data_IF_773966580067
#
_entry.id   IF_773966580067
#
_cell.length_a   1.000
_cell.length_b   1.000
_cell.length_c   1.000
_cell.angle_alpha   90.00
_cell.angle_beta   90.00
_cell.angle_gamma   90.00
#
_symmetry.space_group_name_H-M   'P 1'
#
loop_
_entity.id
_entity.type
_entity.pdbx_description
1 polymer ?
#
# COMPACT_ATOMS: atom_id res chain seq x y z
N UNK A 1 13.51 -5.91 20.59
CA UNK A 1 12.91 -5.86 19.34
C UNK A 1 13.82 -6.26 18.47
N UNK A 2 13.22 -7.31 17.48
CA UNK A 2 14.07 -7.56 16.37
C UNK A 2 13.12 -6.98 15.21
N UNK A 3 14.49 -6.50 14.09
CA UNK A 3 14.04 -6.15 12.75
C UNK A 3 14.61 -6.74 11.48
N UNK A 4 14.01 -7.01 10.36
CA UNK A 4 14.32 -7.64 9.44
C UNK A 4 14.45 -6.50 8.11
N UNK A 5 15.95 -6.44 7.83
CA UNK A 5 15.92 -5.66 6.74
C UNK A 5 16.13 -6.21 5.34
N UNK A 6 15.45 -5.80 4.74
CA UNK A 6 15.58 -6.32 3.19
C UNK A 6 16.68 -5.53 2.53
N UNK A 7 17.38 -6.42 1.68
CA UNK A 7 18.16 -5.71 0.79
C UNK A 7 17.17 -5.07 -0.24
N UNK A 8 17.04 -3.70 -0.54
CA UNK A 8 16.95 -3.02 -1.59
C UNK A 8 16.94 -3.69 -3.19
N UNK A 9 18.51 -4.36 -3.62
CA UNK A 9 18.48 -4.52 -4.36
C UNK A 9 18.04 -5.44 -4.89
N UNK A 10 17.06 -6.38 -4.19
CA UNK A 10 16.54 -7.44 -4.56
C UNK A 10 14.94 -6.84 -4.55
N UNK A 11 14.36 -5.67 -4.93
CA UNK A 11 13.29 -5.82 -4.92
C UNK A 11 13.12 -4.14 -6.19
N UNK A 12 14.47 -3.62 -6.29
CA UNK A 12 14.32 -2.86 -7.55
C UNK A 12 14.28 -3.05 -8.79
N UNK A 13 15.41 -4.45 -8.83
CA UNK A 13 15.39 -5.46 -10.17
C UNK A 13 14.58 -6.17 -10.54
N UNK A 14 13.15 -6.43 -9.51
CA UNK A 14 12.07 -6.54 -9.64
C UNK A 14 12.25 -8.30 -10.22
N UNK A 15 12.78 -8.55 -9.58
CA UNK A 15 13.36 -10.36 -9.31
C UNK A 15 12.90 -11.21 -8.54
N UNK A 16 11.79 -11.49 -8.03
CA UNK A 16 11.15 -12.21 -7.01
C UNK A 16 11.86 -13.40 -6.89
N UNK A 17 12.79 -13.67 -7.96
CA UNK A 17 14.04 -15.15 -7.40
C UNK A 17 14.99 -14.72 -6.72
N UNK A 18 15.48 -13.17 -6.85
CA UNK A 18 16.39 -12.72 -5.36
C UNK A 18 16.07 -12.55 -4.27
N UNK A 19 14.36 -12.38 -4.16
CA UNK A 19 13.92 -12.21 -2.65
C UNK A 19 13.67 -13.94 -2.41
N UNK A 20 12.98 -14.76 -3.14
CA UNK A 20 12.98 -16.13 -2.67
C UNK A 20 14.43 -16.57 -2.63
N UNK A 21 15.51 -16.83 -2.97
CA UNK A 21 16.45 -16.78 -3.20
C UNK A 21 17.22 -16.45 -1.69
N UNK A 22 17.14 -15.73 -1.23
CA UNK A 22 17.76 -15.13 -0.12
C UNK A 22 16.89 -15.33 1.17
N UNK A 23 15.86 -14.87 1.36
CA UNK A 23 14.66 -14.46 1.99
C UNK A 23 13.60 -16.30 2.64
N UNK A 24 13.46 -16.24 1.49
CA UNK A 24 12.21 -17.48 0.76
C UNK A 24 10.99 -16.57 0.63
N UNK A 25 10.54 -16.05 2.30
CA UNK A 25 9.22 -15.29 2.02
C UNK A 25 9.00 -14.24 3.19
N UNK A 26 9.08 -13.09 2.40
CA UNK A 26 9.13 -11.66 3.43
C UNK A 26 8.06 -11.61 4.49
N UNK A 27 6.40 -12.31 4.44
CA UNK A 27 5.56 -12.19 4.92
C UNK A 27 5.49 -13.35 5.88
N UNK A 28 6.30 -14.28 5.58
CA UNK A 28 7.10 -15.52 6.89
C UNK A 28 7.78 -14.86 7.99
N UNK A 29 8.63 -14.40 7.64
CA UNK A 29 10.04 -13.68 8.40
C UNK A 29 8.89 -12.29 9.29
N UNK A 30 8.45 -12.01 8.47
CA UNK A 30 7.90 -10.42 8.84
C UNK A 30 6.74 -10.59 10.21
N UNK A 31 5.96 -12.06 10.14
CA UNK A 31 4.95 -12.45 10.99
C UNK A 31 6.00 -12.60 11.91
N UNK A 32 6.73 -12.86 12.47
CA UNK A 32 7.81 -12.64 14.06
C UNK A 32 8.61 -11.53 14.34
N UNK A 33 8.49 -10.41 13.37
CA UNK A 33 9.35 -9.24 13.53
C UNK A 33 8.35 -8.20 14.07
N UNK A 34 8.52 -7.85 15.56
CA UNK A 34 7.77 -6.66 16.46
C UNK A 34 7.82 -5.17 15.22
N UNK A 35 8.63 -4.94 14.41
CA UNK A 35 8.19 -3.90 14.01
C UNK A 35 8.63 -4.09 12.60
N UNK A 36 7.72 -4.52 11.50
CA UNK A 36 8.20 -5.19 9.92
C UNK A 36 8.99 -3.80 9.39
N UNK A 37 9.87 -4.05 8.16
CA UNK A 37 10.85 -3.24 8.09
C UNK A 37 11.71 -3.40 6.60
N UNK A 38 12.26 -2.50 6.47
CA UNK A 38 12.99 -2.54 4.58
C UNK A 38 13.79 -1.74 5.01
N UNK A 39 15.10 -2.07 3.81
CA UNK A 39 16.12 -0.77 4.06
C UNK A 39 16.36 -0.38 2.23
N UNK A 40 16.11 0.77 1.92
CA UNK A 40 16.18 1.58 0.88
C UNK A 40 17.45 1.49 0.53
N UNK A 41 18.60 1.87 0.93
CA UNK A 41 19.79 1.82 -0.12
C UNK A 41 20.19 2.87 -0.57
N UNK A 42 19.07 3.94 -0.63
CA UNK A 42 19.51 5.32 -1.62
C UNK A 42 18.72 5.11 -3.05
N UNK A 43 17.97 4.00 -3.52
CA UNK A 43 17.67 3.39 -4.66
C UNK A 43 15.97 4.37 -4.70
N UNK A 44 15.71 5.13 -4.01
CA UNK A 44 13.85 5.81 -3.80
C UNK A 44 14.76 7.33 -4.45
N UNK A 45 14.13 7.65 -5.56
CA UNK A 45 14.38 8.91 -6.22
C UNK A 45 13.21 9.38 -7.02
N UNK A 46 13.53 10.75 -7.60
CA UNK A 46 12.96 10.91 -8.85
C UNK A 46 12.83 10.21 -10.24
N UNK A 47 11.61 9.93 -10.35
CA UNK A 47 11.43 9.29 -11.48
C UNK A 47 12.00 7.35 -11.56
N UNK A 48 12.31 7.07 -10.67
CA UNK A 48 12.15 5.66 -10.29
C UNK A 48 10.83 5.05 -9.63
N UNK A 49 10.50 4.17 -10.00
CA UNK A 49 9.11 3.38 -9.39
C UNK A 49 9.59 2.03 -8.44
N UNK A 50 9.54 2.11 -7.34
CA UNK A 50 10.03 1.33 -6.17
C UNK A 50 8.76 0.79 -5.25
N UNK A 51 7.60 0.21 -5.31
CA UNK A 51 6.92 -0.37 -4.46
C UNK A 51 7.03 -1.01 -3.08
N UNK A 52 8.33 -1.53 -3.54
CA UNK A 52 9.03 -2.53 -2.28
C UNK A 52 8.37 -2.04 -0.80
N UNK A 53 8.54 -0.47 -0.16
CA UNK A 53 7.84 -0.36 1.13
C UNK A 53 6.33 -0.76 1.20
N UNK A 54 5.59 -1.14 0.46
CA UNK A 54 4.06 -1.81 0.34
C UNK A 54 4.35 -3.14 0.94
N UNK A 55 5.51 -3.79 0.99
CA UNK A 55 5.36 -5.20 1.45
C UNK A 55 5.80 -4.97 2.74
N UNK A 56 6.87 -4.13 3.66
CA UNK A 56 6.72 -3.68 5.03
C UNK A 56 5.38 -3.39 5.77
N UNK A 57 4.76 -2.48 5.20
CA UNK A 57 3.45 -2.01 5.00
C UNK A 57 2.32 -2.87 5.21
N UNK A 58 2.27 -3.75 4.05
CA UNK A 58 1.05 -5.17 4.08
C UNK A 58 1.28 -5.55 5.28
N UNK A 59 2.70 -6.17 5.78
CA UNK A 59 3.05 -7.35 6.54
C UNK A 59 2.91 -6.71 7.87
N UNK A 60 2.94 -5.81 8.44
CA UNK A 60 2.64 -4.96 9.67
C UNK A 60 0.75 -4.90 9.65
N UNK A 61 0.34 -4.27 8.54
CA UNK A 61 -1.52 -4.43 8.21
C UNK A 61 -1.75 -5.68 8.81
N UNK A 62 -1.48 -6.43 8.26
CA UNK A 62 -1.49 -8.25 8.44
C UNK A 62 -1.94 -8.67 9.65
N UNK A 63 -0.38 -8.51 10.53
CA UNK A 63 -0.07 -8.96 12.00
C UNK A 63 -0.68 -8.16 12.78
N UNK A 64 -0.94 -6.77 12.47
CA UNK A 64 -1.24 -5.69 13.77
C UNK A 64 -0.44 -5.40 14.28
N UNK A 65 0.51 -4.93 13.21
CA UNK A 65 1.69 -3.72 13.64
C UNK A 65 1.80 -2.22 13.89
N UNK A 66 1.46 -1.39 14.57
CA UNK A 66 1.51 -0.34 14.24
C UNK A 66 2.57 0.96 13.65
N UNK A 67 3.84 0.10 13.99
CA UNK A 67 4.84 0.84 13.60
C UNK A 67 5.52 -0.19 12.05
N UNK A 68 5.80 0.43 11.68
CA UNK A 68 6.60 0.08 10.15
C UNK A 68 7.97 1.08 9.61
N UNK A 69 9.15 0.09 9.74
CA UNK A 69 10.39 0.82 9.91
C UNK A 69 11.14 0.91 8.36
N UNK A 70 12.00 2.13 8.45
CA UNK A 70 12.94 1.69 7.38
C UNK A 70 14.34 2.27 7.96
N UNK A 71 15.39 1.75 7.24
CA UNK A 71 17.00 1.98 8.14
C UNK A 71 17.17 3.58 7.18
N UNK A 72 16.50 3.67 6.00
CA UNK A 72 16.97 4.89 5.37
C UNK A 72 16.00 5.32 4.70
N UNK A 73 15.19 6.34 5.62
CA UNK A 73 14.07 7.23 5.93
C UNK A 73 14.38 8.66 5.02
N UNK A 74 15.48 8.43 4.18
CA UNK A 74 15.64 9.79 3.61
C UNK A 74 17.01 10.41 4.36
N UNK A 75 17.22 11.36 3.54
CA UNK A 75 18.44 12.39 4.16
C UNK A 75 17.85 13.90 4.56
N UNK A 76 18.31 15.10 4.64
CA UNK A 76 18.04 16.06 4.93
C UNK A 76 18.42 16.66 2.97
N UNK A 77 16.97 17.78 3.39
CA UNK A 77 16.83 19.30 2.24
C UNK A 77 15.83 18.18 1.19
N UNK A 78 15.67 19.14 -0.23
CA UNK A 78 14.67 18.18 -0.72
C UNK A 78 14.52 16.74 -1.06
N UNK A 79 15.69 16.62 -2.08
CA UNK A 79 16.10 15.17 -2.06
C UNK A 79 15.67 14.24 -1.06
N UNK A 80 15.86 14.14 0.20
CA UNK A 80 16.05 13.56 1.24
C UNK A 80 14.26 13.35 1.99
N UNK A 81 13.68 14.59 1.66
CA UNK A 81 12.30 14.67 2.12
C UNK A 81 11.13 14.13 0.81
N UNK A 82 11.95 14.02 -0.59
CA UNK A 82 11.19 13.27 -1.64
C UNK A 82 11.44 11.70 -0.81
N UNK A 83 12.54 11.43 -0.54
CA UNK A 83 13.00 10.21 -0.65
C UNK A 83 11.76 9.17 1.18
N UNK A 84 11.74 10.39 1.68
CA UNK A 84 10.62 10.07 2.95
C UNK A 84 9.29 9.90 2.60
N UNK A 85 8.59 11.61 1.98
CA UNK A 85 6.99 11.35 1.69
C UNK A 85 7.34 9.95 0.56
N UNK A 86 8.01 9.85 0.03
CA UNK A 86 7.75 8.71 -1.04
C UNK A 86 7.69 7.27 -0.14
N UNK A 87 8.27 6.87 0.57
CA UNK A 87 8.01 6.20 1.73
C UNK A 87 6.43 6.15 2.53
N UNK A 88 6.65 7.43 2.84
CA UNK A 88 5.29 7.60 3.66
C UNK A 88 4.49 7.40 2.93
N UNK A 89 4.14 7.67 1.69
CA UNK A 89 3.01 7.58 0.96
C UNK A 89 2.64 5.93 0.74
N UNK A 90 3.41 5.30 1.00
CA UNK A 90 3.34 3.78 0.90
C UNK A 90 3.30 3.11 2.10
N UNK A 91 3.11 3.73 2.86
CA UNK A 91 2.95 3.05 4.04
C UNK A 91 3.88 2.48 5.41
N UNK A 92 4.74 3.06 5.37
CA UNK A 92 6.36 3.54 6.18
C UNK A 92 6.04 4.94 7.22
N UNK A 93 6.12 4.55 8.61
CA UNK A 93 5.72 5.44 9.61
C UNK A 93 6.77 5.88 10.46
N UNK A 94 7.93 5.22 10.86
CA UNK A 94 9.01 4.44 11.41
C UNK A 94 10.42 4.92 10.80
N UNK A 95 11.09 6.17 10.71
CA UNK A 95 12.06 6.10 10.02
C UNK A 95 13.43 6.61 10.61
N UNK A 96 14.45 5.93 10.17
CA UNK A 96 15.86 6.44 10.09
C UNK A 96 16.56 7.45 9.47
N UNK A 97 16.17 8.54 9.61
CA UNK A 97 16.86 9.67 8.98
C UNK A 97 18.42 10.21 9.25
N UNK A 98 18.81 10.05 8.49
CA UNK A 98 20.43 10.14 8.27
C UNK A 98 20.62 11.71 8.27
N UNK A 99 21.73 12.79 9.67
CA UNK A 99 22.42 13.84 9.22
C UNK A 99 21.16 14.60 10.15
N UNK A 100 20.71 13.57 10.61
CA UNK A 100 19.67 15.05 11.75
C UNK A 100 20.38 15.29 13.30
N UNK A 101 21.94 14.66 13.26
CA UNK A 101 22.97 15.21 14.49
C UNK A 101 24.15 16.38 13.69
N UNK A 102 23.59 16.57 12.59
CA UNK A 102 24.76 17.27 11.50
C UNK A 102 24.48 18.46 12.36
N UNK A 103 25.44 19.96 11.97
CA UNK A 103 25.17 21.03 12.26
C UNK A 103 24.08 21.52 10.74
N UNK A 104 23.41 23.00 11.43
CA UNK A 104 22.65 23.36 10.00
C UNK A 104 23.29 24.16 9.19
N UNK A 105 23.29 24.02 8.04
CA UNK A 105 23.54 24.83 7.09
C UNK A 105 22.62 26.20 6.18
N UNK A 106 23.24 26.66 5.36
CA UNK A 106 22.45 27.78 4.66
C UNK A 106 20.90 26.95 3.98
N UNK A 107 21.56 25.56 3.77
CA UNK A 107 20.15 25.25 3.11
C UNK A 107 19.76 23.91 3.55
N UNK A 108 20.18 23.40 4.60
CA UNK A 108 19.84 22.26 5.12
C UNK A 108 19.77 22.85 7.09
N UNK A 109 18.35 22.64 7.65
CA UNK A 109 18.25 22.81 8.56
C UNK A 109 17.23 21.44 9.32
N UNK A 110 18.17 20.55 10.06
CA UNK A 110 18.41 19.50 11.11
C UNK A 110 17.31 19.47 11.89
N UNK A 111 16.50 20.35 12.57
CA UNK A 111 15.61 20.41 13.26
C UNK A 111 14.57 20.52 13.01
N UNK A 112 14.15 21.22 11.79
CA UNK A 112 12.73 21.19 10.61
C UNK A 112 12.95 20.10 10.51
N UNK A 113 13.60 19.18 9.62
CA UNK A 113 13.55 18.28 9.10
C UNK A 113 12.91 17.25 10.33
N UNK A 114 13.64 17.07 11.57
CA UNK A 114 12.80 15.99 12.90
C UNK A 114 11.44 16.90 13.00
N UNK A 115 11.46 17.50 13.13
CA UNK A 115 10.28 18.27 13.40
C UNK A 115 8.87 17.58 12.47
N UNK A 116 9.08 17.71 10.77
CA UNK A 116 8.31 17.57 10.41
C UNK A 116 8.50 15.50 10.04
N UNK A 117 9.27 15.29 10.16
CA UNK A 117 9.45 13.67 10.30
C UNK A 117 8.61 13.04 11.82
N UNK A 118 8.84 13.56 12.59
CA UNK A 118 8.04 13.53 13.97
C UNK A 118 6.67 14.41 13.91
N UNK A 119 6.29 14.24 13.20
CA UNK A 119 4.78 14.61 13.00
C UNK A 119 4.12 14.16 12.44
N UNK A 120 5.11 13.69 10.76
CA UNK A 120 4.53 12.80 9.72
C UNK A 120 4.42 11.46 10.33
N UNK A 121 5.11 10.95 10.81
CA UNK A 121 5.13 9.83 11.13
C UNK A 121 4.26 9.59 12.38
N UNK A 122 3.86 10.24 13.18
CA UNK A 122 2.91 10.53 14.27
C UNK A 122 1.45 10.25 13.62
N UNK A 123 1.23 10.98 13.02
CA UNK A 123 -0.10 10.86 12.02
C UNK A 123 -0.48 9.97 11.45
N UNK A 124 0.42 9.34 10.73
CA UNK A 124 0.63 7.96 9.83
C UNK A 124 0.92 6.60 10.64
N UNK A 125 1.15 6.33 11.60
CA UNK A 125 1.11 5.78 13.01
C UNK A 125 -0.56 5.49 13.63
N UNK A 126 -1.00 6.68 13.62
CA UNK A 126 -2.44 6.78 14.45
C UNK A 126 -3.24 6.03 13.56
N UNK A 127 -4.57 5.58 14.56
CA UNK A 127 -5.64 5.55 13.30
C UNK A 127 -5.28 3.22 12.79
N UNK A 128 -6.30 3.33 11.39
CA UNK A 128 -6.21 1.87 10.83
C UNK A 128 -5.78 2.41 9.77
N UNK A 129 -5.49 1.31 9.17
CA UNK A 129 -4.98 1.46 7.59
C UNK A 129 -6.50 1.31 7.12
N UNK A 130 -7.00 1.62 5.69
CA UNK A 130 -7.79 1.75 5.18
C UNK A 130 -8.06 1.20 3.74
N UNK A 131 -7.13 1.02 3.14
CA UNK A 131 -7.49 0.36 1.94
C UNK A 131 -8.24 -0.70 1.87
N UNK A 132 -8.96 -0.86 1.00
CA UNK A 132 -10.07 -1.93 1.02
C UNK A 132 -9.62 -3.04 -0.53
N UNK A 133 -8.55 -3.26 -1.30
CA UNK A 133 -8.30 -4.17 -1.77
C UNK A 133 -7.35 -4.87 -1.26
N UNK A 134 -6.74 -6.35 -1.38
CA UNK A 134 -5.94 -6.72 -1.27
C UNK A 134 -5.24 -7.52 -2.61
N UNK A 135 -3.92 -7.59 -2.18
CA UNK A 135 -3.51 -7.91 -3.80
C UNK A 135 -2.41 -9.53 -3.36
N UNK A 136 -2.67 -10.55 -4.03
CA UNK A 136 -2.19 -11.68 -3.72
C UNK A 136 -0.61 -11.49 -3.79
N UNK A 137 0.18 -11.84 -3.10
CA UNK A 137 1.68 -11.76 -3.40
C UNK A 137 2.27 -13.59 -4.06
N UNK A 138 2.78 -14.14 -5.13
CA UNK A 138 2.51 -14.93 -5.21
C UNK A 138 3.75 -15.52 -5.36
N UNK A 139 3.80 -15.92 -3.74
CA UNK A 139 5.31 -16.41 -3.38
C UNK A 139 5.49 -18.00 -3.31
N UNK A 140 3.76 -18.35 -3.58
CA UNK A 140 4.23 -19.91 -4.14
C UNK A 140 4.07 -20.55 -5.32
N UNK A 141 3.93 -19.64 -6.32
CA UNK A 141 4.75 -19.12 -7.77
C UNK A 141 5.92 -19.46 -7.92
N UNK A 142 6.58 -18.06 -7.43
CA UNK A 142 8.09 -17.57 -7.00
C UNK A 142 8.64 -18.89 -6.95
N UNK A 143 8.68 -19.58 -5.88
CA UNK A 143 8.95 -20.98 -5.34
C UNK A 143 9.46 -21.80 -6.08
N UNK A 144 8.54 -21.67 -7.48
CA UNK A 144 8.51 -22.92 -8.63
C UNK A 144 9.54 -22.08 -9.38
N UNK A 145 10.03 -20.71 -9.38
CA UNK A 145 10.49 -20.55 -10.33
C UNK A 145 9.32 -19.08 -11.33
N UNK A 146 8.87 -19.04 -11.40
CA UNK A 146 7.38 -18.72 -11.77
C UNK A 146 7.93 -16.90 -11.80
N UNK A 147 8.71 -16.57 -12.96
CA UNK A 147 9.26 -15.15 -12.65
C UNK A 147 8.07 -14.52 -13.44
N UNK A 148 6.76 -14.73 -14.17
CA UNK A 148 6.04 -13.56 -14.88
C UNK A 148 4.80 -13.33 -13.97
N UNK A 149 4.73 -14.48 -12.31
CA UNK A 149 3.81 -14.15 -11.60
C UNK A 149 4.48 -12.90 -10.74
N UNK A 150 5.99 -12.96 -10.84
CA UNK A 150 6.39 -11.58 -10.11
C UNK A 150 6.48 -10.27 -10.61
N UNK A 151 6.67 -10.46 -12.38
CA UNK A 151 6.92 -8.92 -12.77
C UNK A 151 5.35 -8.74 -13.16
N UNK A 152 4.11 -9.67 -13.26
CA UNK A 152 3.11 -8.82 -13.22
C UNK A 152 2.34 -8.30 -11.99
N UNK A 153 2.76 -8.75 -10.92
CA UNK A 153 2.63 -8.36 -9.53
C UNK A 153 2.98 -6.70 -9.25
N UNK A 154 4.35 -6.92 -9.59
CA UNK A 154 5.11 -5.41 -9.72
C UNK A 154 4.17 -4.14 -10.86
N UNK A 155 3.85 -4.62 -11.67
CA UNK A 155 3.12 -4.24 -12.82
C UNK A 155 1.79 -3.52 -12.30
N UNK A 156 0.85 -4.72 -11.71
CA UNK A 156 0.12 -4.19 -11.28
C UNK A 156 -0.21 -3.35 -10.14
N UNK A 157 1.21 -3.57 -9.30
CA UNK A 157 1.21 -2.82 -7.86
C UNK A 157 1.45 -1.31 -8.30
N UNK A 158 2.07 -0.84 -9.59
CA UNK A 158 2.08 0.26 -10.02
C UNK A 158 0.89 0.85 -10.00
N UNK A 159 0.03 -0.09 -11.64
CA UNK A 159 -0.82 0.65 -12.08
C UNK A 159 -1.82 0.79 -10.38
N UNK A 160 -2.23 0.38 -9.61
CA UNK A 160 -2.71 0.59 -8.93
C UNK A 160 -2.87 1.73 -8.46
N UNK A 161 -1.95 1.71 -7.93
CA UNK A 161 -1.62 3.48 -7.64
C UNK A 161 -1.61 4.43 -8.11
N UNK A 162 -1.00 4.64 -9.25
CA UNK A 162 -1.39 5.73 -10.72
C UNK A 162 -2.53 5.67 -10.69
N UNK A 163 -3.76 4.85 -10.21
CA UNK A 163 -5.17 5.12 -10.42
C UNK A 163 -5.68 5.13 -9.33
N UNK A 164 -5.03 5.72 -8.04
CA UNK A 164 -5.54 5.79 -7.03
C UNK A 164 -6.38 5.03 -6.13
N UNK A 165 -5.82 3.84 -6.43
CA UNK A 165 -6.41 2.55 -5.54
C UNK A 165 -5.29 2.02 -4.66
N UNK A 166 -5.11 2.24 -3.34
CA UNK A 166 -4.87 1.80 -2.13
C UNK A 166 -5.23 0.70 -1.75
N UNK A 167 -4.07 -0.26 -1.73
CA UNK A 167 -4.16 -1.54 -1.69
C UNK A 167 -3.15 -1.84 -0.53
N UNK A 168 -3.01 -3.71 0.11
CA UNK A 168 -2.21 -4.35 0.74
C UNK A 168 -1.83 -5.72 -0.14
N UNK A 169 -0.78 -5.91 0.48
CA UNK A 169 -0.25 -7.30 0.24
C UNK A 169 -0.81 -8.47 0.57
N UNK A 170 -1.07 -9.85 0.41
CA UNK A 170 -1.69 -10.97 1.16
C UNK A 170 -0.97 -11.87 0.52
N UNK A 171 -0.30 -13.12 1.31
CA UNK A 171 0.39 -14.09 0.82
C UNK A 171 -1.03 -15.44 1.20
N UNK A 172 -0.48 -16.44 0.74
CA UNK A 172 -1.11 -17.94 1.00
C UNK A 172 -1.36 -17.95 2.54
N UNK A 173 -0.38 -17.98 3.17
CA UNK A 173 -0.61 -18.25 5.03
C UNK A 173 -1.28 -17.00 5.07
N UNK A 174 -1.90 -15.86 4.80
CA UNK A 174 -2.48 -14.97 5.22
C UNK A 174 -3.59 -15.12 5.31
N UNK A 175 -4.83 -15.82 4.11
CA UNK A 175 -5.27 -16.73 4.06
C UNK A 175 -5.97 -17.96 4.82
N UNK A 176 -4.78 -18.41 5.75
CA UNK A 176 -4.90 -19.56 6.64
C UNK A 176 -5.16 -18.75 7.73
N UNK A 177 -4.59 -17.74 7.99
CA UNK A 177 -4.25 -16.81 9.63
C UNK A 177 -3.26 -15.85 9.66
N UNK A 178 -3.87 -14.83 9.72
CA UNK A 178 -4.59 -14.81 10.89
C UNK A 178 -6.19 -14.38 10.17
N UNK A 179 -6.17 -14.34 9.22
CA UNK A 179 -7.40 -13.46 8.54
C UNK A 179 -8.89 -14.35 9.00
N UNK A 180 -9.77 -13.15 9.15
CA UNK A 180 -11.40 -13.63 9.54
C UNK A 180 -12.42 -13.13 8.52
N UNK A 181 -13.51 -13.55 7.88
CA UNK A 181 -14.58 -13.25 7.33
C UNK A 181 -15.11 -12.66 8.16
N UNK A 182 -15.73 -11.02 7.86
CA UNK A 182 -16.35 -10.49 8.67
C UNK A 182 -17.57 -9.68 7.54
N UNK A 183 -18.67 -10.15 7.32
CA UNK A 183 -19.48 -9.94 6.42
C UNK A 183 -19.45 -10.39 5.05
N UNK A 184 -18.84 -9.30 4.10
CA UNK A 184 -18.70 -9.63 2.95
C UNK A 184 -16.77 -9.38 2.58
N UNK A 185 -16.37 -9.17 3.72
CA UNK A 185 -14.64 -8.71 4.00
C UNK A 185 -14.17 -9.50 4.40
N UNK A 186 -12.50 -9.54 4.52
CA UNK A 186 -11.50 -10.47 4.92
C UNK A 186 -11.29 -9.21 5.94
N UNK A 187 -11.03 -9.17 7.28
CA UNK A 187 -10.52 -8.55 8.55
C UNK A 187 -9.13 -9.19 8.81
N UNK A 188 -8.26 -8.05 8.85
CA UNK A 188 -6.59 -8.63 9.33
C UNK A 188 -6.82 -8.01 10.60
N UNK A 189 -5.29 -8.59 11.37
CA UNK A 189 -4.84 -8.35 12.67
C UNK A 189 -4.96 -6.48 13.19
N UNK A 190 -5.06 -5.82 12.19
CA UNK A 190 -5.40 -4.19 12.00
C UNK A 190 -6.21 -3.46 12.32
N UNK A 191 -6.95 -4.48 11.97
CA UNK A 191 -9.13 -4.39 11.82
C UNK A 191 -9.02 -3.73 10.51
N UNK A 192 -8.65 -3.72 9.50
CA UNK A 192 -8.65 -3.28 7.97
C UNK A 192 -9.55 -4.62 7.52
N UNK A 193 -10.40 -3.89 6.48
CA UNK A 193 -11.53 -5.09 6.08
C UNK A 193 -11.20 -4.58 4.52
N UNK A 194 -10.86 -5.88 3.58
CA UNK A 194 -10.56 -5.79 2.34
C UNK A 194 -11.89 -6.80 1.87
N UNK A 195 -12.51 -5.68 1.07
CA UNK A 195 -13.68 -5.96 0.32
C UNK A 195 -13.39 -6.75 -1.43
N UNK A 196 -12.52 -6.43 -1.65
CA UNK A 196 -11.77 -7.43 -3.07
C UNK A 196 -10.26 -8.20 -2.93
N UNK A 197 -9.95 -8.67 -3.58
CA UNK A 197 -9.15 -9.47 -3.69
C UNK A 197 -8.44 -9.41 -5.23
N UNK A 198 -7.45 -9.27 -5.90
CA UNK A 198 -7.06 -9.42 -6.78
C UNK A 198 -5.59 -10.61 -6.64
N UNK A 199 -5.83 -11.40 -8.04
CA UNK A 199 -4.91 -12.74 -7.70
C UNK A 199 -4.04 -12.39 -9.22
N UNK A 200 -2.94 -12.09 -9.33
CA UNK A 200 -1.60 -11.55 -10.18
C UNK A 200 -1.76 -12.89 -11.00
N UNK A 201 -1.46 -12.72 -12.13
CA UNK A 201 -0.51 -14.40 -13.12
C UNK A 201 -0.06 -15.11 -12.33
N UNK A 202 -0.58 -16.40 -12.40
CA UNK A 202 -0.22 -17.42 -11.37
C UNK A 202 -0.23 -19.20 -12.22
N UNK A 203 1.14 -19.68 -11.54
CA UNK A 203 0.74 -21.29 -12.45
C UNK A 203 -0.21 -22.32 -11.43
N UNK A 204 0.38 -21.41 -10.20
CA UNK A 204 -0.54 -22.83 -9.41
C UNK A 204 -1.02 -21.96 -8.32
N UNK A 205 -2.52 -22.61 -7.72
CA UNK A 205 -3.07 -21.96 -6.35
C UNK A 205 -3.18 -22.86 -5.40
N UNK A 206 -2.77 -22.69 -4.12
CA UNK A 206 -3.16 -23.36 -2.90
C UNK A 206 -4.46 -23.84 -2.47
N UNK A 207 -4.89 -25.29 -2.70
CA UNK A 207 -6.31 -25.43 -2.08
C UNK A 207 -6.90 -24.56 -0.96
N UNK A 208 -5.90 -24.30 -0.09
CA UNK A 208 -6.57 -23.36 1.35
C UNK A 208 -6.74 -22.36 0.46
N UNK A 209 -6.00 -21.79 -0.27
CA UNK A 209 -6.46 -20.56 -1.08
C UNK A 209 -7.69 -20.12 -1.65
N UNK A 210 -7.70 -21.42 -2.37
CA UNK A 210 -9.03 -21.37 -2.74
C UNK A 210 -10.39 -21.61 -2.40
N UNK A 211 -9.97 -22.55 -1.14
CA UNK A 211 -11.37 -22.28 -0.88
C UNK A 211 -11.88 -21.40 0.17
N UNK A 212 -10.91 -20.55 1.18
CA UNK A 212 -11.33 -19.13 1.31
C UNK A 212 -11.55 -17.95 0.25
N UNK A 213 -10.93 -18.14 -0.67
CA UNK A 213 -11.32 -17.01 -2.03
C UNK A 213 -12.89 -17.64 -2.43
N UNK A 214 -13.24 -18.84 -2.22
CA UNK A 214 -14.96 -19.29 -3.24
C UNK A 214 -15.99 -18.85 -1.72
N UNK A 215 -15.28 -18.95 -0.53
CA UNK A 215 -16.15 -18.20 0.94
C UNK A 215 -16.34 -16.77 0.91
N UNK A 216 -15.03 -16.56 0.13
CA UNK A 216 -15.04 -15.16 0.73
C UNK A 216 -15.82 -14.32 -0.35
N UNK A 217 -16.11 -15.11 -1.87
CA UNK A 217 -16.91 -14.57 -2.96
C UNK A 217 -18.23 -14.79 -2.81
N UNK A 218 -18.47 -15.65 -2.07
CA UNK A 218 -19.92 -16.66 -1.29
C UNK A 218 -20.35 -15.73 -0.41
N UNK A 219 -19.87 -14.87 0.61
CA UNK A 219 -19.92 -13.70 1.25
C UNK A 219 -20.06 -12.71 0.61
N UNK A 220 -19.88 -12.22 -0.90
CA UNK A 220 -20.16 -10.56 -1.43
C UNK A 220 -19.09 -10.27 -1.89
N UNK A 221 -17.85 -10.79 -1.14
CA UNK A 221 -16.62 -10.17 -1.69
C UNK A 221 -15.93 -10.47 -3.26
N UNK A 222 -15.28 -9.49 -3.62
CA UNK A 222 -14.69 -9.72 -4.93
C UNK A 222 -13.64 -9.94 -5.20
N UNK A 223 -13.66 -11.16 -6.10
CA UNK A 223 -12.26 -12.09 -6.67
C UNK A 223 -12.23 -11.47 -7.94
N UNK A 224 -10.69 -11.13 -8.67
CA UNK A 224 -10.42 -10.90 -9.74
C UNK A 224 -9.28 -11.43 -9.97
N UNK A 225 -9.31 -12.36 -11.09
CA UNK A 225 -7.57 -12.72 -11.66
C UNK A 225 -7.43 -11.71 -12.41
N UNK A 226 -5.79 -11.60 -12.75
CA UNK A 226 -5.51 -10.77 -13.58
C UNK A 226 -4.15 -11.51 -14.26
N UNK A 227 -4.28 -11.75 -15.50
CA UNK A 227 -3.16 -12.70 -16.40
C UNK A 227 -3.59 -13.71 -16.61
N UNK A 228 -2.93 -14.96 -16.42
CA UNK A 228 -2.91 -16.10 -16.82
C UNK A 228 -3.34 -16.79 -15.59
N UNK A 229 -4.31 -17.56 -15.24
CA UNK A 229 -5.26 -18.11 -14.23
C UNK A 229 -4.04 -19.46 -14.15
N UNK A 230 -4.41 -20.07 -12.92
CA UNK A 230 -3.57 -21.60 -12.41
C UNK A 230 -4.26 -22.48 -12.84
N UNK A 231 -3.04 -23.73 -13.25
CA UNK A 231 -3.48 -24.46 -14.42
C UNK A 231 -3.57 -25.41 -13.05
N UNK A 232 -3.19 -25.42 -12.02
CA UNK A 232 -2.91 -26.64 -10.66
C UNK A 232 -3.45 -26.08 -9.56
N UNK A 233 -4.47 -27.14 -8.74
CA UNK A 233 -4.38 -26.61 -7.43
C UNK A 233 -3.46 -27.57 -6.47
N UNK A 234 -2.44 -26.85 -5.48
CA UNK A 234 -1.65 -28.11 -5.41
C UNK A 234 -2.22 -27.59 -3.72
N UNK A 235 -1.62 -28.80 -2.45
CA UNK A 235 -1.80 -28.67 -1.35
C UNK A 235 -0.14 -27.91 -0.77
N UNK A 236 0.01 -27.28 0.58
CA UNK A 236 1.04 -26.78 1.39
C UNK A 236 2.80 -27.22 0.42
N UNK A 237 2.45 -29.10 0.31
CA UNK A 237 3.94 -29.52 -0.24
C UNK A 237 4.11 -29.63 -1.56
N UNK A 238 3.46 -29.08 -2.33
CA UNK A 238 3.47 -29.12 -3.54
C UNK A 238 3.15 -30.50 -4.49
N UNK A 239 3.26 -31.57 -3.40
CA UNK A 239 3.42 -33.15 -3.94
C UNK A 239 1.80 -33.92 -4.75
N UNK A 240 1.17 -33.08 -4.36
CA UNK A 240 -0.30 -33.74 -4.93
C UNK A 240 -0.86 -32.64 -5.55
N UNK A 241 -0.59 -32.18 -7.37
CA UNK A 241 -1.38 -31.97 -8.21
C UNK A 241 -2.78 -31.85 -8.39
N UNK A 242 -3.82 -31.04 -8.06
CA UNK A 242 -5.12 -31.42 -8.37
C UNK A 242 -4.96 -30.79 -9.82
N UNK A 243 -6.21 -30.80 -11.01
CA UNK A 243 -6.14 -30.13 -11.54
C UNK A 243 -6.49 -28.56 -11.85
N UNK A 244 -6.81 -27.84 -13.46
CA UNK A 244 -7.48 -26.77 -13.19
C UNK A 244 -8.62 -25.99 -11.97
N UNK A 245 -8.33 -25.44 -11.41
CA UNK A 245 -9.39 -25.05 -10.24
C UNK A 245 -10.73 -24.53 -11.50
N UNK A 246 -12.10 -24.24 -11.15
CA UNK A 246 -13.09 -23.63 -11.43
C UNK A 246 -13.09 -22.38 -10.60
N UNK A 247 -13.49 -21.56 -11.82
CA UNK A 247 -12.65 -20.07 -10.74
C UNK A 247 -14.29 -19.42 -10.92
N UNK A 248 -15.49 -19.89 -11.55
CA UNK A 248 -16.69 -19.52 -12.03
C UNK A 248 -17.38 -18.61 -11.30
N UNK A 249 -17.00 -18.47 -9.68
CA UNK A 249 -16.99 -17.37 -8.73
C UNK A 249 -16.24 -15.91 -8.91
N UNK A 250 -15.46 -16.06 -9.73
CA UNK A 250 -14.31 -14.90 -9.71
C UNK A 250 -14.66 -13.60 -10.95
N UNK A 251 -14.04 -12.46 -11.33
CA UNK A 251 -13.71 -12.12 -12.19
C UNK A 251 -12.58 -12.15 -13.19
N UNK A 252 -12.71 -12.90 -14.10
CA UNK A 252 -11.20 -13.06 -15.18
C UNK A 252 -10.87 -12.22 -16.00
N UNK A 253 -9.95 -11.40 -16.03
CA UNK A 253 -9.70 -10.37 -17.08
C UNK A 253 -8.33 -11.02 -17.76
N UNK A 254 -7.92 -11.20 -18.66
CA UNK A 254 -7.11 -12.11 -19.55
C UNK A 254 -5.93 -11.38 -19.54
N UNK A 255 -5.65 -9.91 -19.32
CA UNK A 255 -4.93 -9.29 -19.55
C UNK A 255 -4.26 -8.87 -18.53
N UNK A 256 -2.91 -8.85 -18.92
CA UNK A 256 -1.78 -8.67 -17.22
C UNK A 256 -1.62 -7.40 -17.08
N UNK A 257 -2.64 -6.54 -16.53
CA UNK A 257 -2.89 -5.11 -16.42
C UNK A 257 -4.43 -4.71 -15.64
N UNK A 258 -4.30 -3.51 -14.83
CA UNK A 258 -5.71 -2.97 -14.27
C UNK A 258 -6.67 -2.58 -15.10
N UNK A 259 -7.31 -3.22 -16.21
CA UNK A 259 -8.32 -2.60 -16.88
C UNK A 259 -9.35 -1.70 -16.52
N UNK A 260 -9.93 -1.20 -17.24
CA UNK A 260 -11.45 -0.67 -16.58
C UNK A 260 -12.39 -1.78 -16.32
N UNK A 261 -12.37 -3.01 -16.60
CA UNK A 261 -12.94 -4.40 -15.95
C UNK A 261 -12.65 -4.64 -14.90
N UNK A 262 -11.42 -4.79 -14.67
CA UNK A 262 -11.24 -4.70 -12.92
C UNK A 262 -11.14 -3.84 -12.12
N UNK A 263 -11.14 -2.37 -12.02
CA UNK A 263 -11.61 -1.22 -11.64
C UNK A 263 -13.50 -1.22 -11.37
N UNK A 264 -14.02 -2.04 -12.31
CA UNK A 264 -15.71 -1.94 -12.02
C UNK A 264 -15.80 -3.02 -11.18
N UNK A 265 -14.73 -4.20 -10.97
CA UNK A 265 -15.13 -5.03 -10.45
C UNK A 265 -14.32 -4.88 -8.71
N UNK A 266 -13.92 -3.97 -8.97
CA UNK A 266 -13.50 -3.27 -7.43
C UNK A 266 -14.14 -2.52 -6.87
N UNK A 267 -13.99 -2.32 -5.21
CA UNK A 267 -14.96 -1.47 -4.75
C UNK A 267 -15.03 0.16 -4.77
N UNK A 268 -15.85 1.12 -4.75
CA UNK A 268 -15.16 2.32 -4.91
C UNK A 268 -14.48 3.27 -3.98
N UNK A 269 -13.32 3.12 -5.13
CA UNK A 269 -11.93 4.03 -4.13
C UNK A 269 -12.61 5.23 -2.86
N UNK A 270 -11.46 5.37 -1.89
CA UNK A 270 -12.21 5.99 -1.20
C UNK A 270 -11.25 7.61 -1.36
N UNK A 271 -10.44 7.49 -2.26
CA UNK A 271 -10.46 8.82 -3.21
C UNK A 271 -10.41 8.57 -4.61
N UNK A 272 -11.13 9.50 -5.11
CA UNK A 272 -11.38 10.04 -6.81
C UNK A 272 -10.67 11.10 -7.38
N UNK A 273 -9.84 11.22 -8.08
CA UNK A 273 -9.48 12.43 -8.71
C UNK A 273 -10.48 12.80 -10.12
N UNK A 274 -10.46 14.40 -10.43
CA UNK A 274 -11.39 14.35 -11.75
C UNK A 274 -10.81 14.18 -12.60
N UNK A 275 -9.79 13.86 -12.67
CA UNK A 275 -8.78 13.30 -14.02
C UNK A 275 -8.16 12.10 -12.93
N UNK A 276 -7.21 11.16 -14.18
CA UNK A 276 -6.63 10.21 -13.85
C UNK A 276 -4.52 11.14 -13.41
N UNK A 277 -4.65 11.11 -11.97
CA UNK A 277 -3.31 11.48 -11.69
C UNK A 277 -2.18 10.89 -11.66
N UNK A 278 -1.67 10.17 -12.38
CA UNK A 278 -0.27 8.76 -12.15
C UNK A 278 0.65 9.41 -10.82
N UNK A 279 0.58 10.90 -11.31
CA UNK A 279 2.24 11.43 -10.18
C UNK A 279 1.60 12.12 -9.09
N UNK A 280 0.28 11.67 -8.44
CA UNK A 280 -0.03 11.84 -7.25
C UNK A 280 -0.70 10.57 -6.53
N UNK A 281 0.61 10.20 -5.50
CA UNK A 281 0.09 8.92 -4.90
C UNK A 281 -0.85 9.33 -3.52
N UNK A 282 -1.41 8.74 -2.73
CA UNK A 282 -2.16 8.84 -1.62
C UNK A 282 -2.07 7.43 -0.87
N UNK A 283 -2.05 7.69 0.42
CA UNK A 283 -2.67 6.72 1.93
C UNK A 283 -3.42 7.49 2.97
N UNK A 284 -4.29 6.16 3.33
CA UNK A 284 -5.51 6.62 3.98
C UNK A 284 -5.42 5.73 5.40
N UNK A 285 -5.70 6.70 6.45
CA UNK A 285 -5.70 6.03 7.69
C UNK A 285 -7.16 6.51 8.34
N UNK A 286 -7.58 5.58 8.89
CA UNK A 286 -9.47 5.97 9.18
C UNK A 286 -9.22 6.35 10.42
N UNK A 287 -10.36 6.87 11.33
CA UNK A 287 -10.13 7.09 12.78
C UNK A 287 -11.79 6.86 12.93
N UNK A 288 -11.80 6.70 14.11
CA UNK A 288 -13.15 6.21 15.13
C UNK A 288 -14.19 7.40 14.52
N UNK A 289 -13.89 8.92 14.30
CA UNK A 289 -14.70 10.19 14.28
C UNK A 289 -14.22 11.26 12.92
N UNK A 290 -13.10 9.98 11.75
CA UNK A 290 -12.76 10.77 10.54
C UNK A 290 -11.83 9.90 10.05
N UNK A 291 -11.15 11.24 9.17
CA UNK A 291 -10.56 10.57 8.50
C UNK A 291 -9.25 11.20 7.68
N UNK A 292 -7.70 10.31 7.62
CA UNK A 292 -6.67 10.97 7.50
C UNK A 292 -5.99 10.57 5.93
N UNK A 293 -6.27 11.28 4.59
CA UNK A 293 -5.21 11.19 4.05
C UNK A 293 -4.22 12.22 3.58
N UNK A 294 -2.96 11.32 3.74
CA UNK A 294 -1.63 12.01 2.84
C UNK A 294 -1.38 11.73 1.42
N UNK A 295 -1.20 12.82 1.03
CA UNK A 295 -1.11 13.04 -0.91
C UNK A 295 -0.08 13.12 -0.85
N UNK A 296 0.87 13.08 -2.31
CA UNK A 296 2.11 13.12 -2.67
C UNK A 296 2.09 13.39 -3.76
N UNK A 297 2.63 14.37 -4.80
CA UNK A 297 2.94 14.76 -5.90
C UNK A 297 4.52 14.29 -6.08
N UNK A 298 4.43 12.73 -7.01
CA UNK A 298 6.11 12.08 -6.93
C UNK A 298 6.82 13.31 -8.24
N UNK A 299 6.36 14.35 -8.66
CA UNK A 299 6.77 14.97 -9.61
C UNK A 299 7.62 16.53 -9.66
N UNK A 300 8.07 17.02 -10.15
CA UNK A 300 9.03 18.28 -10.83
C UNK A 300 7.55 19.32 -11.31
N UNK A 301 6.51 18.85 -11.09
CA UNK A 301 5.72 19.41 -11.75
C UNK A 301 4.03 20.19 -10.81
N UNK A 302 3.42 20.75 -10.99
CA UNK A 302 2.35 21.28 -10.05
C UNK A 302 1.43 20.46 -10.56
N UNK A 303 0.72 19.75 -9.41
CA UNK A 303 -0.54 18.90 -9.84
C UNK A 303 -1.64 19.88 -9.54
N UNK A 304 -3.42 19.79 -10.59
CA UNK A 304 -4.24 20.20 -9.80
C UNK A 304 -5.12 19.90 -10.06
N UNK A 305 -5.93 19.65 -9.25
CA UNK A 305 -7.20 18.18 -8.98
C UNK A 305 -8.24 18.87 -8.43
N UNK A 306 -9.04 18.09 -8.92
CA UNK A 306 -10.59 18.02 -7.66
C UNK A 306 -10.84 16.38 -6.80
N UNK A 307 -10.08 16.85 -5.88
CA UNK A 307 -9.92 15.24 -4.64
C UNK A 307 -11.70 15.00 -4.43
N UNK A 308 -12.07 13.68 -4.32
CA UNK A 308 -13.76 13.71 -3.68
C UNK A 308 -12.75 12.59 -3.24
N UNK A 309 -12.90 12.50 -1.71
CA UNK A 309 -12.66 11.47 -0.74
C UNK A 309 -13.73 11.00 0.42
N UNK A 310 -13.58 10.06 0.77
CA UNK A 310 -14.84 9.34 1.47
C UNK A 310 -14.29 9.68 2.64
N UNK A 311 -15.66 10.68 3.09
CA UNK A 311 -15.71 11.18 4.94
C UNK A 311 -16.62 12.26 4.74
N UNK A 312 -17.19 12.86 6.08
CA UNK A 312 -18.39 13.90 6.19
C UNK A 312 -17.35 14.79 7.65
N UNK A 313 -18.29 15.87 7.37
CA UNK A 313 -17.92 16.68 8.35
C UNK A 313 -16.91 18.44 8.06
N UNK A 314 -15.90 18.61 9.06
CA UNK A 314 -15.12 19.62 8.50
C UNK A 314 -14.05 19.10 7.36
N UNK A 315 -13.30 19.95 6.66
CA UNK A 315 -11.91 19.94 5.97
C UNK A 315 -10.71 20.32 6.32
N UNK A 316 -9.80 19.87 7.07
CA UNK A 316 -8.68 20.55 7.28
C UNK A 316 -7.88 19.94 6.37
N UNK A 317 -6.45 21.08 6.20
CA UNK A 317 -5.09 20.83 5.75
C UNK A 317 -4.38 21.09 7.34
N UNK A 318 -3.75 19.96 7.38
CA UNK A 318 -2.60 19.85 8.74
C UNK A 318 -1.27 19.82 8.16
N UNK A 319 -0.27 20.74 8.17
CA UNK A 319 0.89 21.05 7.46
C UNK A 319 2.00 20.25 8.69
N UNK A 320 2.24 19.33 8.47
CA UNK A 320 3.58 18.45 9.36
C UNK A 320 4.74 19.75 9.12
N UNK A 321 5.10 20.39 8.30
CA UNK A 321 6.12 21.03 8.29
C UNK A 321 5.95 21.98 9.33
N UNK A 322 5.64 22.65 9.23
CA UNK A 322 4.43 24.00 10.17
C UNK A 322 3.85 23.46 11.57
N UNK A 323 3.40 22.79 11.68
CA UNK A 323 2.44 22.49 12.32
C UNK A 323 1.07 23.03 12.41
N UNK A 324 0.84 23.99 11.38
CA UNK A 324 -0.03 24.67 11.22
C UNK A 324 -1.71 23.67 10.75
N UNK A 325 -2.54 23.96 11.57
CA UNK A 325 -3.86 23.53 10.97
C UNK A 325 -4.61 24.74 10.29
N UNK A 326 -5.44 24.57 8.84
CA UNK A 326 -6.04 25.04 8.19
C UNK A 326 -7.60 24.98 8.31
N UNK A 327 -8.41 25.16 8.11
CA UNK A 327 -9.77 24.85 7.57
C UNK A 327 -9.67 24.92 5.75
N UNK A 328 -10.27 23.88 5.33
CA UNK A 328 -10.51 23.84 3.71
C UNK A 328 -11.76 24.23 3.08
N UNK A 329 -11.91 24.97 2.24
CA UNK A 329 -13.53 24.91 1.94
C UNK A 329 -13.98 22.94 1.04
N UNK A 330 -14.75 22.13 1.42
CA UNK A 330 -15.41 21.20 0.87
C UNK A 330 -16.56 21.46 0.76
N UNK A 331 -16.98 20.57 -0.21
CA UNK A 331 -18.20 20.33 -0.22
C UNK A 331 -18.35 19.03 -0.12
N UNK A 332 -19.86 18.41 0.35
CA UNK A 332 -20.31 17.68 0.02
C UNK A 332 -21.03 17.30 -0.84
N UNK A 333 -20.67 15.64 -1.62
CA UNK A 333 -20.67 15.11 -2.99
C UNK A 333 -21.62 14.00 -2.76
N UNK A 334 -22.34 13.49 -1.28
CA UNK A 334 -22.70 12.44 -1.10
C UNK A 334 -22.49 12.06 0.58
N UNK A 335 -23.55 11.50 1.22
CA UNK A 335 -23.78 11.45 2.75
C UNK A 335 -22.47 10.77 3.40
N UNK A 336 -21.51 10.74 2.54
CA UNK A 336 -20.36 10.49 3.36
C UNK A 336 -18.81 10.75 1.97
N UNK A 337 -18.53 11.54 1.62
CA UNK A 337 -18.25 11.87 0.35
C UNK A 337 -18.13 13.25 0.28
N UNK A 338 -16.68 13.60 0.52
CA UNK A 338 -16.14 15.30 0.47
C UNK A 338 -15.43 15.65 -0.96
N UNK A 339 -15.85 16.79 -1.94
CA UNK A 339 -15.21 17.30 -2.63
C UNK A 339 -14.73 18.11 -3.07
N UNK A 340 -13.27 18.62 -2.79
CA UNK A 340 -12.49 19.34 -2.19
C UNK A 340 -11.30 19.46 -3.40
N UNK A 341 -10.75 20.82 -3.73
CA UNK A 341 -9.71 21.17 -4.48
C UNK A 341 -8.28 20.88 -3.92
N UNK A 342 -7.56 19.88 -4.85
CA UNK A 342 -6.25 19.56 -4.88
C UNK A 342 -5.28 19.97 -5.15
N UNK A 343 -4.42 20.93 -5.09
CA UNK A 343 -3.28 21.29 -5.53
C UNK A 343 -1.99 21.24 -4.84
N UNK A 344 -1.35 20.75 -5.62
CA UNK A 344 0.42 20.08 -4.71
C UNK A 344 1.16 20.66 -6.21
N UNK A 345 2.61 21.76 -4.93
CA UNK A 345 3.36 21.88 -5.90
C UNK A 345 4.54 21.36 -6.19
N UNK A 346 5.46 20.87 -6.88
CA UNK A 346 6.73 20.38 -6.98
C UNK A 346 7.08 19.25 -6.17
N UNK A 347 6.86 17.82 -5.51
CA UNK A 347 7.27 17.24 -4.97
C UNK A 347 6.21 17.72 -3.31
N UNK A 348 5.25 18.43 -3.43
CA UNK A 348 4.83 18.29 -1.82
C UNK A 348 3.49 17.35 -1.77
N UNK A 349 3.58 17.39 -0.34
CA UNK A 349 2.84 16.36 0.21
C UNK A 349 1.97 17.03 1.45
N UNK A 350 0.92 16.76 1.32
CA UNK A 350 -0.39 17.14 1.77
C UNK A 350 -0.83 16.45 3.00
N UNK A 351 -1.06 16.75 4.63
CA UNK A 351 -2.59 15.78 5.11
C UNK A 351 -4.14 16.28 5.29
N UNK A 352 -4.47 15.91 4.56
CA UNK A 352 -6.18 16.43 4.18
C UNK A 352 -6.77 15.39 5.58
N UNK A 353 -7.30 16.38 6.13
CA UNK A 353 -8.60 14.94 7.37
C UNK A 353 -9.86 16.14 7.93
N UNK A 354 -10.62 14.86 7.41
CA UNK A 354 -12.06 14.85 7.27
C UNK A 354 -13.05 14.45 8.90
N UNK A 355 -13.61 15.11 9.20
CA UNK A 355 -14.43 14.94 10.64
C UNK A 355 -15.18 16.28 11.53
N UNK A 356 -15.32 15.56 12.47
CA UNK A 356 -15.90 16.49 13.63
C UNK A 356 -14.55 17.20 13.98
N UNK A 357 -14.77 18.82 13.93
CA UNK A 357 -14.24 19.82 14.71
C UNK A 357 -13.62 19.43 16.27
N UNK A 358 -12.38 18.82 16.14
CA UNK A 358 -11.63 19.08 17.35
C UNK A 358 -11.08 20.02 17.97
#
# INVERSE_FOLDING_TARGET
MVHLNHEELMFVKSRGEDLIRNEGSFFRDMRYVGVPGIDNLSQIKPGVIANFPKLASSAAHLYGRPLIWTEQGGGMGLEGKFVTDYQYVRGINYMNIRGLNNAPTAEVNPAKTGWYVSRASYLLAIGRPAAQVALYHPTDNMWLGDQESDSITVKLTNELMEQQIDFDYIDQDSFTSPFTLEGSGIKNLSGQVYSAVIIPSSIVIQKKVLERLRAFAAAGGKVVFVGRTPKMVVDRTFMNPEGAPDLSFATIEAKSEITPRVVSALPKPDVKLDAICPQVKYLHRAFKDGNLYFFFNETDKMQTNTATVTGSGKVQVWDATTGAISNVSGKMSGKNSITLPLVLAPYESRFIVTGPTR
#
